data_IF_360832330557
#
_entry.id   IF_360832330557
#
_cell.length_a   1.000
_cell.length_b   1.000
_cell.length_c   1.000
_cell.angle_alpha   90.00
_cell.angle_beta   90.00
_cell.angle_gamma   90.00
#
_symmetry.space_group_name_H-M   'P 1'
#
loop_
_entity.id
_entity.type
_entity.pdbx_description
1 polymer ?
#
# COMPACT_ATOMS: atom_id res chain seq x y z
N UNK A 1 27.79 -1.64 -10.94
CA UNK A 1 26.88 -1.46 -10.02
C UNK A 1 27.20 -2.16 -8.31
N UNK A 2 26.55 -1.27 -7.65
CA UNK A 2 26.41 -1.47 -6.28
C UNK A 2 25.06 -2.28 -5.77
N UNK A 3 25.26 -3.17 -5.21
CA UNK A 3 23.85 -3.87 -4.69
C UNK A 3 22.51 -2.91 -4.62
N UNK A 4 23.13 -1.82 -3.78
CA UNK A 4 21.96 -0.86 -3.52
C UNK A 4 21.72 0.08 -4.25
N UNK A 5 22.53 0.16 -5.41
CA UNK A 5 21.95 1.11 -6.39
C UNK A 5 20.90 -0.23 -7.55
N UNK A 6 20.88 -1.20 -7.37
CA UNK A 6 20.02 -2.30 -8.15
C UNK A 6 19.03 -2.48 -7.25
N UNK A 7 19.06 -2.35 -5.81
CA UNK A 7 17.67 -3.16 -5.23
C UNK A 7 16.97 -1.45 -5.32
N UNK A 8 17.70 -0.17 -5.64
CA UNK A 8 16.52 1.23 -5.68
C UNK A 8 15.90 0.90 -7.11
N UNK A 9 16.84 0.55 -8.12
CA UNK A 9 16.38 0.56 -9.23
C UNK A 9 15.28 -0.59 -9.37
N UNK A 10 15.33 -2.21 -8.74
CA UNK A 10 14.12 -2.90 -8.59
C UNK A 10 12.81 -2.49 -8.44
N UNK A 11 13.05 -1.67 -6.81
CA UNK A 11 11.99 -1.24 -6.52
C UNK A 11 10.95 0.01 -7.07
N UNK A 12 11.90 0.86 -7.84
CA UNK A 12 11.79 1.68 -8.70
C UNK A 12 11.14 1.46 -9.92
N UNK A 13 11.30 0.09 -10.21
CA UNK A 13 10.60 -0.15 -11.15
C UNK A 13 9.48 -1.15 -11.26
N UNK A 14 9.21 -1.39 -10.28
CA UNK A 14 7.47 -2.12 -9.73
C UNK A 14 6.50 -1.29 -9.86
N UNK A 15 5.48 -1.72 -10.47
CA UNK A 15 4.31 -1.25 -11.04
C UNK A 15 3.74 -0.75 -9.61
N UNK A 16 2.84 0.61 -9.65
CA UNK A 16 2.34 1.46 -8.11
C UNK A 16 1.51 0.60 -7.18
N UNK A 17 0.65 -0.76 -8.08
CA UNK A 17 0.46 -1.73 -6.94
C UNK A 17 0.97 -2.04 -5.87
N UNK A 18 2.49 -1.98 -6.07
CA UNK A 18 3.61 -2.08 -4.93
C UNK A 18 4.11 -1.14 -4.23
N UNK A 19 3.53 -0.04 -4.27
CA UNK A 19 3.99 1.70 -3.65
C UNK A 19 3.98 1.62 -2.02
N UNK A 20 2.97 1.25 -1.89
CA UNK A 20 2.18 0.66 -0.14
C UNK A 20 3.52 -0.83 0.74
N UNK A 21 3.89 -1.38 -0.16
CA UNK A 21 5.08 -2.59 0.04
C UNK A 21 6.18 -1.97 -0.09
N UNK A 22 6.60 -0.70 -0.75
CA UNK A 22 7.94 -0.10 -1.78
C UNK A 22 8.27 0.78 0.02
N UNK A 23 7.36 1.40 0.25
CA UNK A 23 7.17 2.23 1.58
C UNK A 23 7.53 1.44 2.93
N UNK A 24 6.41 0.19 3.08
CA UNK A 24 6.93 -0.71 4.17
C UNK A 24 8.63 -1.33 4.30
N UNK A 25 9.02 -1.82 2.90
CA UNK A 25 10.31 -2.26 2.69
C UNK A 25 11.41 -0.86 3.12
N UNK A 26 11.26 0.41 2.72
CA UNK A 26 11.94 1.47 2.54
C UNK A 26 12.38 2.08 4.15
N UNK A 27 11.37 1.35 5.13
CA UNK A 27 11.15 1.76 6.29
C UNK A 27 11.69 1.23 7.47
N UNK A 28 11.34 -0.30 7.03
CA UNK A 28 11.62 -1.60 7.60
C UNK A 28 12.99 -1.87 7.66
N UNK A 29 13.51 -1.41 6.63
CA UNK A 29 14.99 -2.04 6.23
C UNK A 29 16.10 -1.24 5.79
N UNK A 30 17.43 -1.48 5.90
CA UNK A 30 18.27 -1.14 5.60
C UNK A 30 18.49 -1.30 3.98
N UNK A 31 18.05 -0.35 2.67
CA UNK A 31 18.19 -0.53 1.51
C UNK A 31 20.06 -0.50 1.28
N UNK A 32 20.57 0.11 2.01
CA UNK A 32 22.44 0.60 1.71
C UNK A 32 23.20 -1.35 2.02
N UNK A 33 22.48 -1.85 2.65
CA UNK A 33 22.72 -3.42 3.50
C UNK A 33 22.20 -4.50 2.73
N UNK A 34 20.78 -4.12 1.99
CA UNK A 34 20.52 -5.25 1.49
C UNK A 34 20.66 -5.73 0.04
N UNK A 35 20.76 -7.24 -0.08
CA UNK A 35 21.09 -8.37 -0.96
C UNK A 35 19.61 -8.13 -1.83
N UNK A 36 20.02 -8.10 -3.24
CA UNK A 36 19.20 -8.25 -4.34
C UNK A 36 18.38 -9.67 -3.64
N UNK A 37 19.03 -10.99 -4.14
CA UNK A 37 17.91 -12.21 -3.47
C UNK A 37 16.93 -11.93 -2.20
N UNK A 38 17.73 -11.58 -1.26
CA UNK A 38 16.93 -10.67 -0.02
C UNK A 38 15.34 -10.12 -0.45
N UNK A 39 15.69 -9.10 -1.48
CA UNK A 39 14.48 -8.23 -1.59
C UNK A 39 13.71 -8.88 -2.85
N UNK A 40 14.34 -10.08 -3.46
CA UNK A 40 13.27 -11.11 -4.48
C UNK A 40 12.82 -11.75 -3.32
N UNK A 41 12.88 -12.49 -2.45
CA UNK A 41 12.47 -13.13 -1.32
C UNK A 41 11.34 -12.38 -0.75
N UNK A 42 11.46 -10.74 -0.12
CA UNK A 42 10.21 -10.11 0.50
C UNK A 42 9.22 -9.95 -0.76
N UNK A 43 9.46 -9.26 -1.51
CA UNK A 43 8.61 -9.28 -2.54
C UNK A 43 7.86 -10.47 -3.21
N UNK A 44 8.71 -11.96 -3.11
CA UNK A 44 7.53 -12.69 -3.70
C UNK A 44 6.81 -13.46 -2.56
N UNK A 45 6.83 -13.16 -1.21
CA UNK A 45 6.36 -13.63 0.03
C UNK A 45 5.14 -12.21 -0.32
N UNK A 46 5.16 -11.36 -0.07
CA UNK A 46 4.18 -10.82 -0.16
C UNK A 46 3.26 -10.50 -1.50
N UNK A 47 3.83 -10.91 -2.61
CA UNK A 47 2.91 -11.09 -3.49
C UNK A 47 2.00 -12.82 -3.36
N UNK A 48 2.31 -13.43 -2.19
CA UNK A 48 1.47 -14.53 -2.56
C UNK A 48 0.69 -14.33 -1.63
N UNK A 49 0.31 -13.17 -0.44
CA UNK A 49 -0.29 -13.08 0.34
C UNK A 49 -1.55 -12.33 -0.25
N UNK A 50 -1.24 -11.37 -1.30
CA UNK A 50 -2.24 -10.95 -2.33
C UNK A 50 -3.30 -11.75 -3.27
N UNK A 51 -3.29 -12.98 -2.95
CA UNK A 51 -3.76 -13.69 -3.82
C UNK A 51 -5.06 -14.65 -2.61
N UNK A 52 -4.77 -13.91 -1.21
CA UNK A 52 -5.85 -15.10 -0.32
C UNK A 52 -7.42 -13.87 -0.66
N UNK A 53 -7.12 -13.04 -1.23
CA UNK A 53 -8.56 -11.83 -0.93
C UNK A 53 -9.67 -11.78 -2.34
N UNK A 54 -9.89 -12.88 -2.64
CA UNK A 54 -11.17 -12.67 -3.34
C UNK A 54 -12.47 -13.47 -3.32
N UNK A 55 -12.47 -13.48 -2.30
CA UNK A 55 -13.97 -14.01 -1.77
C UNK A 55 -15.38 -12.67 -2.00
N UNK A 56 -15.42 -13.21 -3.04
CA UNK A 56 -16.72 -12.59 -3.71
C UNK A 56 -17.98 -12.28 -2.59
N UNK A 57 -17.86 -10.89 -2.39
CA UNK A 57 -18.76 -10.78 -1.61
C UNK A 57 -19.98 -10.35 -2.28
N UNK A 58 -20.85 -11.20 -2.95
CA UNK A 58 -21.93 -11.28 -2.87
C UNK A 58 -23.12 -10.47 -2.01
N UNK A 59 -23.15 -9.37 -2.66
CA UNK A 59 -24.16 -8.13 -1.47
C UNK A 59 -25.58 -8.92 -1.79
N UNK A 60 -26.39 -9.64 -1.81
CA UNK A 60 -27.54 -9.58 -1.91
C UNK A 60 -28.95 -7.99 -1.22
N UNK A 61 -29.07 -7.77 -2.11
CA UNK A 61 -29.98 -6.32 -1.89
C UNK A 61 -31.05 -6.72 -0.96
N UNK A 62 -30.94 -6.49 0.39
CA UNK A 62 -32.31 -5.99 1.62
C UNK A 62 -32.48 -4.92 2.04
N UNK A 63 -33.49 -4.71 1.22
CA UNK A 63 -34.51 -3.23 1.00
C UNK A 63 -34.94 -3.37 2.73
N UNK A 64 -34.57 -2.28 3.55
CA UNK A 64 -35.53 -1.61 4.28
C UNK A 64 -34.38 -0.55 5.41
N UNK A 65 -34.15 0.38 5.38
CA UNK A 65 -33.40 1.58 6.63
C UNK A 65 -32.17 1.59 6.42
N UNK A 66 -32.13 2.67 5.90
CA UNK A 66 -30.92 3.78 6.38
C UNK A 66 -29.54 3.51 6.34
N UNK A 67 -28.31 3.94 5.37
CA UNK A 67 -26.92 3.57 4.73
C UNK A 67 -25.82 3.96 6.01
N UNK A 68 -24.90 3.05 6.50
CA UNK A 68 -23.90 3.59 6.62
C UNK A 68 -22.66 3.50 5.94
N UNK A 69 -22.41 4.03 5.31
CA UNK A 69 -21.18 3.58 3.94
C UNK A 69 -20.13 3.00 4.84
N UNK A 70 -18.95 1.82 3.99
CA UNK A 70 -17.97 1.40 4.48
C UNK A 70 -17.24 2.35 4.08
N UNK A 71 -16.19 3.30 4.61
CA UNK A 71 -15.11 3.66 4.32
C UNK A 71 -13.68 2.83 4.04
N UNK A 72 -13.41 2.96 2.35
CA UNK A 72 -12.42 2.84 2.10
C UNK A 72 -11.32 4.31 2.92
N UNK A 73 -10.10 3.65 3.63
CA UNK A 73 -9.51 4.26 4.45
C UNK A 73 -8.19 4.48 3.30
N UNK A 74 -7.89 5.75 2.69
CA UNK A 74 -7.03 6.16 1.67
C UNK A 74 -6.77 7.91 2.69
N UNK A 75 -5.93 7.79 3.90
CA UNK A 75 -5.32 8.74 4.46
C UNK A 75 -4.76 10.05 3.25
N UNK A 76 -5.35 11.01 3.15
CA UNK A 76 -4.51 12.11 1.99
C UNK A 76 -4.67 13.22 2.90
N UNK A 77 -4.12 13.75 3.28
CA UNK A 77 -3.18 14.56 4.22
C UNK A 77 -3.72 16.02 3.93
N UNK A 78 -4.08 17.25 4.48
CA UNK A 78 -3.83 18.89 4.02
C UNK A 78 -5.41 18.85 3.65
N UNK A 79 -6.25 20.01 4.26
CA UNK A 79 -5.89 21.20 4.83
C UNK A 79 -6.73 21.58 5.99
N UNK A 80 -6.56 21.74 7.23
CA UNK A 80 -7.06 22.55 8.25
C UNK A 80 -7.16 23.80 7.56
N UNK A 81 -7.60 24.65 6.67
CA UNK A 81 -7.92 25.95 6.72
C UNK A 81 -9.08 26.51 6.11
N UNK A 82 -10.07 26.95 7.04
CA UNK A 82 -10.98 27.53 6.50
C UNK A 82 -12.34 27.63 7.56
N UNK A 83 -12.28 26.77 8.78
CA UNK A 83 -13.05 26.37 9.64
C UNK A 83 -13.00 27.86 10.98
N UNK A 84 -12.02 29.05 10.83
CA UNK A 84 -12.35 30.06 11.61
C UNK A 84 -12.57 31.16 10.79
N UNK A 85 -13.47 30.95 10.70
CA UNK A 85 -14.82 32.29 10.20
C UNK A 85 -15.89 32.24 10.71
N UNK A 86 -16.03 32.61 12.30
CA UNK A 86 -17.03 33.18 12.80
C UNK A 86 -17.52 34.06 11.95
N UNK A 87 -18.99 34.53 12.01
CA UNK A 87 -19.87 35.30 11.99
C UNK A 87 -21.32 34.51 11.79
#
# INVERSE_FOLDING_TARGET
MSEEKLVRKILRSLPKKFDMKVTTIEEAQDISNMKVDELVGSLQELAISDRSEKKNKSIAFVSNADDEEMQCDMETDESISDAIVLL
#
